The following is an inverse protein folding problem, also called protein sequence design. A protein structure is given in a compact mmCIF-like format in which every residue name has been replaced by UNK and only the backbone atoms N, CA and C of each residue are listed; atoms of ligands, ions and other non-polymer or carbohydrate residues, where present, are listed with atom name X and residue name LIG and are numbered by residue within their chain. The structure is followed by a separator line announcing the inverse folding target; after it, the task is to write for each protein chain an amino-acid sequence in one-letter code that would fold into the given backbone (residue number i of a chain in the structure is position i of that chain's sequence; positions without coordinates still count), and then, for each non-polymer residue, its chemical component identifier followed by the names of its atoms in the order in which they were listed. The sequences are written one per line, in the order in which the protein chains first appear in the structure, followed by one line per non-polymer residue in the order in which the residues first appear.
data_IF_676825308673
#
_entry.id   IF_676825308673
#
_cell.length_a   1.000
_cell.length_b   1.000
_cell.length_c   1.000
_cell.angle_alpha   90.00
_cell.angle_beta   90.00
_cell.angle_gamma   90.00
#
_symmetry.space_group_name_H-M   'P 1'
#
loop_
_entity.id
_entity.type
_entity.pdbx_description
1 polymer ?
#
# COMPACT_ATOMS: atom_id res chain seq x y z
N UNK A 1 -13.95 -29.31 -7.40
CA UNK A 1 -14.47 -27.76 -6.51
C UNK A 1 -13.94 -27.91 -5.29
N UNK A 2 -12.83 -26.76 -5.47
CA UNK A 2 -11.78 -26.54 -4.74
C UNK A 2 -12.36 -25.34 -3.76
N UNK A 3 -12.52 -25.60 -2.74
CA UNK A 3 -12.85 -25.44 -1.47
C UNK A 3 -11.62 -24.32 -1.21
N UNK A 4 -11.75 -23.36 -1.27
CA UNK A 4 -11.13 -21.93 -1.08
C UNK A 4 -11.12 -21.68 0.30
N UNK A 5 -10.11 -21.82 1.02
CA UNK A 5 -9.89 -21.98 2.56
C UNK A 5 -10.23 -20.48 2.73
N UNK A 6 -11.38 -19.83 3.05
CA UNK A 6 -11.07 -18.29 3.93
C UNK A 6 -10.06 -17.58 3.76
N UNK A 7 -8.81 -18.62 4.81
CA UNK A 7 -7.66 -17.83 5.41
C UNK A 7 -6.79 -17.73 4.53
N UNK A 8 -6.81 -18.22 3.14
CA UNK A 8 -6.21 -18.13 2.26
C UNK A 8 -6.64 -17.28 0.88
N UNK A 9 -7.59 -15.88 1.29
CA UNK A 9 -8.18 -15.39 0.44
C UNK A 9 -7.22 -13.81 0.43
N UNK A 10 -7.37 -13.48 -1.09
CA UNK A 10 -6.68 -12.32 -0.84
C UNK A 10 -7.80 -10.86 -0.75
N UNK A 11 -7.45 -9.87 0.04
CA UNK A 11 -8.03 -8.46 0.21
C UNK A 11 -8.69 -8.93 0.98
N UNK A 12 -7.78 -9.97 2.22
CA UNK A 12 -8.37 -9.97 3.29
C UNK A 12 -8.16 -9.35 4.39
N UNK A 13 -9.28 -8.50 5.26
CA UNK A 13 -9.02 -7.82 6.57
C UNK A 13 -9.20 -8.62 7.78
N UNK A 14 -8.01 -8.56 8.46
CA UNK A 14 -7.55 -9.46 9.55
C UNK A 14 -7.30 -8.42 10.51
N UNK A 15 -8.24 -8.55 11.90
CA UNK A 15 -7.58 -8.28 13.07
C UNK A 15 -6.42 -9.11 13.96
N UNK A 16 -5.90 -8.64 13.92
CA UNK A 16 -4.69 -9.05 14.80
C UNK A 16 -5.12 -8.24 16.45
N UNK A 17 -4.76 -9.46 17.72
CA UNK A 17 -4.86 -8.77 18.89
C UNK A 17 -3.47 -9.09 19.25
N UNK A 18 -2.99 -8.20 19.43
CA UNK A 18 -1.50 -8.21 20.07
C UNK A 18 -1.86 -8.21 21.50
N UNK A 19 -0.82 -9.11 22.53
CA UNK A 19 -0.54 -8.99 24.18
C UNK A 19 -0.22 -7.37 24.63
N UNK A 20 -0.88 -7.62 25.36
CA UNK A 20 -0.55 -6.47 26.15
C UNK A 20 0.71 -6.03 26.96
N UNK A 21 1.98 -5.14 26.36
CA UNK A 21 3.30 -4.92 27.00
C UNK A 21 3.42 -3.25 27.25
N UNK A 22 4.54 -3.09 27.58
CA UNK A 22 5.25 -1.85 27.83
C UNK A 22 5.69 -1.29 26.86
N UNK A 23 6.17 -0.27 25.99
CA UNK A 23 5.86 0.60 25.47
C UNK A 23 5.80 0.13 23.81
N UNK A 24 4.13 -0.01 23.75
CA UNK A 24 3.08 -0.41 23.14
C UNK A 24 3.24 0.59 21.89
N UNK A 25 3.28 1.86 21.55
CA UNK A 25 3.41 2.41 20.54
C UNK A 25 4.73 1.95 19.95
N UNK A 26 5.54 1.77 20.70
CA UNK A 26 7.13 1.18 19.80
C UNK A 26 7.54 -0.12 19.72
N UNK A 27 7.42 -0.72 20.10
CA UNK A 27 7.08 -2.36 20.60
C UNK A 27 6.06 -3.28 19.60
N UNK A 28 6.41 -4.01 19.05
CA UNK A 28 5.42 -5.19 17.81
C UNK A 28 5.59 -6.26 18.90
N UNK A 29 4.57 -6.77 20.21
CA UNK A 29 4.67 -7.61 20.76
C UNK A 29 4.32 -8.71 20.07
N UNK A 30 3.94 -9.89 21.52
CA UNK A 30 3.11 -11.22 20.45
C UNK A 30 1.69 -10.68 19.97
N UNK A 31 1.44 -11.82 19.07
CA UNK A 31 0.15 -11.67 18.78
C UNK A 31 -0.07 -13.19 19.27
N UNK A 32 -1.50 -12.78 20.05
CA UNK A 32 -1.99 -13.81 20.83
C UNK A 32 -3.36 -14.39 19.70
N UNK A 33 -4.02 -13.53 18.99
CA UNK A 33 -5.66 -14.00 18.01
C UNK A 33 -5.36 -13.23 16.64
N UNK A 34 -5.83 -14.05 15.87
CA UNK A 34 -5.87 -13.35 14.34
C UNK A 34 -7.19 -13.98 13.95
N UNK A 35 -8.46 -12.67 13.58
CA UNK A 35 -9.72 -12.86 13.57
C UNK A 35 -9.66 -12.13 11.88
N UNK A 36 -10.37 -13.12 10.87
CA UNK A 36 -10.90 -12.62 9.45
C UNK A 36 -11.92 -11.62 9.70
N UNK A 37 -11.88 -10.77 8.88
CA UNK A 37 -13.52 -9.93 9.04
C UNK A 37 -13.55 -10.09 7.72
N UNK A 38 -14.52 -11.15 7.68
CA UNK A 38 -14.82 -12.27 6.22
C UNK A 38 -16.38 -12.20 6.05
N UNK A 39 -17.18 -11.85 7.40
CA UNK A 39 -18.32 -12.18 7.27
C UNK A 39 -19.12 -10.82 7.52
N UNK A 40 -20.50 -10.92 6.90
CA UNK A 40 -21.43 -9.56 7.40
C UNK A 40 -20.97 -8.15 6.31
N UNK A 41 -20.74 -8.13 5.53
CA UNK A 41 -20.28 -7.34 3.82
C UNK A 41 -21.46 -7.28 3.32
N UNK A 42 -21.54 -6.10 3.05
CA UNK A 42 -22.27 -5.56 1.83
C UNK A 42 -21.79 -5.44 0.64
N UNK A 43 -21.81 -5.86 -0.54
CA UNK A 43 -20.98 -5.91 -1.70
C UNK A 43 -21.74 -5.17 -2.39
N UNK A 44 -21.44 -4.17 -3.40
CA UNK A 44 -21.88 -3.64 -4.98
C UNK A 44 -21.21 -3.10 -5.79
N UNK A 45 -21.84 -2.89 -6.87
CA UNK A 45 -20.57 -2.38 -8.21
C UNK A 45 -21.16 -0.69 -8.16
N UNK A 46 -20.20 0.19 -7.15
CA UNK A 46 -21.28 1.63 -7.59
C UNK A 46 -20.44 2.52 -8.76
N UNK A 47 -19.59 2.29 -9.56
CA UNK A 47 -19.54 2.11 -10.98
C UNK A 47 -19.12 1.29 -11.92
N UNK A 48 -19.96 1.58 -13.34
CA UNK A 48 -19.62 0.52 -14.49
C UNK A 48 -19.56 1.48 -15.70
N UNK A 49 -18.37 1.57 -15.69
CA UNK A 49 -17.46 2.56 -17.20
C UNK A 49 -16.52 2.12 -17.59
N UNK A 50 -16.50 2.73 -19.06
CA UNK A 50 -15.48 1.97 -20.04
C UNK A 50 -14.29 2.17 -19.66
N UNK A 51 -13.87 2.86 -18.44
CA UNK A 51 -12.30 3.03 -18.31
C UNK A 51 -11.72 2.71 -17.23
N UNK A 52 -12.86 2.23 -16.05
CA UNK A 52 -13.21 1.71 -14.69
C UNK A 52 -14.05 0.86 -14.26
N UNK A 53 -14.37 0.08 -13.52
CA UNK A 53 -14.96 -0.58 -12.75
C UNK A 53 -14.64 -0.08 -11.09
N UNK A 54 -15.82 0.14 -10.47
CA UNK A 54 -15.46 0.32 -8.85
C UNK A 54 -16.57 -0.82 -8.35
N UNK A 55 -15.61 -1.81 -7.23
CA UNK A 55 -16.35 -2.58 -6.73
C UNK A 55 -16.34 -2.10 -4.77
N UNK A 56 -17.59 -2.11 -4.18
CA UNK A 56 -17.85 -1.02 -2.92
C UNK A 56 -17.84 -2.13 -2.39
N UNK A 57 -17.38 -2.28 -0.60
CA UNK A 57 -17.75 -2.94 0.04
C UNK A 57 -17.89 -2.70 1.45
N UNK A 58 -18.93 -2.58 2.22
CA UNK A 58 -19.13 -1.76 3.23
C UNK A 58 -19.09 -2.93 4.33
N UNK A 59 -18.45 -2.70 5.30
CA UNK A 59 -18.72 -3.87 6.70
C UNK A 59 -18.22 -2.95 8.03
N UNK A 60 -18.82 -3.94 8.92
CA UNK A 60 -18.72 -3.28 10.70
C UNK A 60 -18.44 -4.11 11.43
N UNK A 61 -17.11 -3.93 11.78
CA UNK A 61 -16.50 -4.89 13.07
C UNK A 61 -16.66 -4.33 14.88
N UNK A 62 -17.16 -4.85 15.48
CA UNK A 62 -17.24 -3.98 16.79
C UNK A 62 -18.10 -2.75 16.38
N UNK A 63 -17.50 -1.62 16.95
CA UNK A 63 -17.79 0.38 16.88
C UNK A 63 -17.32 0.71 15.27
N UNK A 64 -16.41 -0.34 15.23
CA UNK A 64 -15.51 0.43 13.95
C UNK A 64 -16.53 0.72 12.66
N UNK A 65 -15.96 0.62 11.32
CA UNK A 65 -16.97 1.13 10.17
C UNK A 65 -15.49 1.00 8.82
N UNK A 66 -15.98 0.11 7.66
CA UNK A 66 -15.10 -0.22 6.81
C UNK A 66 -15.88 0.16 5.29
N UNK A 67 -15.22 0.99 4.64
CA UNK A 67 -15.98 1.20 3.59
C UNK A 67 -14.60 1.27 2.32
N UNK A 68 -14.49 0.10 1.64
CA UNK A 68 -13.58 0.10 0.99
C UNK A 68 -14.32 -0.15 -0.93
N UNK A 69 -13.51 0.64 -1.48
CA UNK A 69 -13.18 0.78 -2.95
C UNK A 69 -12.36 0.12 -3.92
N UNK A 70 -12.35 -0.84 -4.63
CA UNK A 70 -12.14 -1.70 -5.16
C UNK A 70 -11.76 -1.18 -6.85
N UNK A 71 -10.88 -0.63 -7.30
CA UNK A 71 -10.93 0.22 -8.35
C UNK A 71 -10.47 -1.22 -10.05
N UNK A 72 -11.14 -1.28 -10.62
CA UNK A 72 -10.18 -2.07 -11.68
C UNK A 72 -10.01 -1.05 -13.03
N UNK A 73 -9.23 -0.86 -13.66
CA UNK A 73 -9.09 -0.53 -14.71
C UNK A 73 -9.13 -1.06 -16.08
N UNK A 74 -9.07 -0.56 -17.36
CA UNK A 74 -8.96 -1.27 -18.67
C UNK A 74 -7.51 -0.97 -18.93
N UNK A 75 -6.64 0.16 -18.84
CA UNK A 75 -5.69 -0.18 -19.38
C UNK A 75 -4.60 0.24 -18.30
N UNK A 76 -5.01 0.27 -16.90
CA UNK A 76 -4.19 0.62 -15.61
C UNK A 76 -4.07 -1.44 -15.57
N UNK A 77 -2.85 -1.71 -15.39
CA UNK A 77 -2.33 -3.24 -15.34
C UNK A 77 -1.67 -3.23 -13.33
N UNK A 78 -2.93 -2.73 -12.23
CA UNK A 78 -2.80 -2.55 -11.37
C UNK A 78 -4.22 -2.70 -10.84
N UNK A 79 -5.03 -3.21 -9.47
CA UNK A 79 -5.92 -3.04 -9.03
C UNK A 79 -5.73 -2.15 -7.67
N UNK A 80 -6.31 -0.93 -7.57
CA UNK A 80 -6.75 -0.54 -6.59
C UNK A 80 -7.58 -0.17 -5.45
N UNK A 81 -7.62 -0.06 -4.10
CA UNK A 81 -7.98 -0.18 -3.21
C UNK A 81 -8.07 1.72 -2.40
N UNK A 82 -9.02 1.93 -2.04
CA UNK A 82 -9.54 3.07 -1.36
C UNK A 82 -10.09 2.56 -0.09
N UNK A 83 -9.25 2.80 0.59
CA UNK A 83 -10.15 2.25 2.47
C UNK A 83 -10.11 3.59 2.71
N UNK A 84 -11.49 3.74 3.68
CA UNK A 84 -12.14 4.74 4.65
C UNK A 84 -12.57 4.31 5.76
N UNK A 85 -12.01 4.33 7.06
CA UNK A 85 -12.10 3.14 8.58
C UNK A 85 -12.61 4.37 9.12
N UNK A 86 -13.46 4.16 9.74
CA UNK A 86 -13.85 5.05 11.11
C UNK A 86 -13.59 3.60 12.20
N UNK A 87 -12.53 4.27 12.99
CA UNK A 87 -11.20 2.98 13.78
C UNK A 87 -11.88 3.49 15.29
N UNK A 88 -12.86 2.41 15.80
CA UNK A 88 -13.02 2.55 17.28
C UNK A 88 -12.73 2.12 18.25
N UNK A 89 -11.76 1.29 17.52
CA UNK A 89 -10.90 0.02 18.68
C UNK A 89 -9.84 0.60 19.51
N UNK A 90 -9.60 0.29 20.73
CA UNK A 90 -8.77 0.82 21.58
C UNK A 90 -7.95 -0.19 22.16
N UNK A 91 -6.67 0.00 22.41
CA UNK A 91 -5.61 -0.75 23.04
C UNK A 91 -6.02 -0.38 24.72
N UNK A 92 -5.63 -1.59 25.49
CA UNK A 92 -5.47 -1.52 26.61
C UNK A 92 -4.14 -2.49 27.60
N UNK A 93 -3.90 -2.32 28.86
CA UNK A 93 -3.60 -3.52 29.66
C UNK A 93 -4.41 -4.54 30.12
N UNK A 94 -6.03 -4.65 29.77
CA UNK A 94 -6.84 -6.08 30.08
C UNK A 94 -7.00 -6.09 28.48
N UNK A 95 -7.26 -5.79 27.29
CA UNK A 95 -7.72 -6.30 26.34
C UNK A 95 -6.52 -5.88 24.97
N UNK A 96 -5.63 -6.04 25.52
CA UNK A 96 -4.45 -6.00 24.30
C UNK A 96 -4.31 -4.72 23.33
N UNK A 97 -3.79 -4.65 21.79
CA UNK A 97 -3.49 -4.10 21.30
C UNK A 97 -3.94 -4.28 20.03
N UNK A 98 -4.97 -3.99 19.61
CA UNK A 98 -5.80 -4.06 18.15
C UNK A 98 -5.20 -3.75 17.06
N UNK A 99 -4.78 -4.41 16.25
CA UNK A 99 -4.22 -4.23 14.67
C UNK A 99 -4.93 -4.67 13.29
N UNK A 100 -4.94 -3.89 12.87
CA UNK A 100 -5.92 -4.12 11.69
C UNK A 100 -4.68 -3.99 10.54
N UNK A 101 -4.78 -5.19 9.75
CA UNK A 101 -4.12 -5.72 8.40
C UNK A 101 -5.23 -5.97 7.32
N UNK A 102 -4.39 -5.75 5.93
CA UNK A 102 -4.73 -6.55 4.82
C UNK A 102 -3.82 -7.57 4.21
N UNK A 103 -4.58 -8.33 3.94
CA UNK A 103 -3.57 -10.13 3.65
C UNK A 103 -3.67 -10.43 2.18
N UNK A 104 -3.13 -10.47 1.18
CA UNK A 104 -3.13 -11.58 0.02
C UNK A 104 -1.83 -12.63 -0.09
N UNK A 105 -2.73 -13.45 -0.32
CA UNK A 105 -1.88 -14.84 0.05
C UNK A 105 -1.75 -15.01 -1.71
N UNK A 106 -0.25 -15.03 -2.42
CA UNK A 106 -0.32 -15.03 -3.61
C UNK A 106 0.30 -16.91 -4.44
N UNK A 107 0.00 -17.82 -3.51
CA UNK A 107 0.11 -18.81 -3.75
C UNK A 107 1.89 -18.94 -4.24
N UNK A 108 2.74 -18.81 -3.74
CA UNK A 108 3.94 -18.74 -4.62
C UNK A 108 4.56 -19.89 -3.50
N UNK A 109 5.62 -20.41 -4.13
CA UNK A 109 6.13 -21.59 -3.53
C UNK A 109 7.85 -21.70 -2.76
N UNK A 110 8.41 -20.29 -3.39
CA UNK A 110 9.78 -20.09 -2.70
C UNK A 110 9.65 -18.59 -3.23
N UNK A 111 8.88 -17.72 -2.90
CA UNK A 111 9.15 -16.27 -3.04
C UNK A 111 10.51 -15.62 -2.45
N UNK A 112 10.84 -14.65 -3.00
CA UNK A 112 11.85 -13.62 -2.80
C UNK A 112 11.24 -11.90 -2.57
N UNK A 113 11.39 -11.68 -1.44
CA UNK A 113 10.86 -10.15 -1.05
C UNK A 113 11.69 -9.10 -1.04
N UNK A 114 11.63 -8.33 -1.60
CA UNK A 114 12.25 -7.34 -1.62
C UNK A 114 11.35 -6.12 -1.43
N UNK A 115 11.93 -5.00 -0.70
CA UNK A 115 11.34 -4.13 0.29
C UNK A 115 12.27 -2.60 -0.44
N UNK A 116 11.29 -1.67 -0.82
CA UNK A 116 11.61 -0.60 -0.61
C UNK A 116 12.57 0.32 0.15
N UNK A 117 13.65 0.98 0.57
CA UNK A 117 14.60 1.84 1.22
C UNK A 117 14.99 3.20 0.53
N UNK A 118 14.96 4.34 1.08
CA UNK A 118 15.40 5.56 0.43
C UNK A 118 16.68 5.29 -0.80
N UNK A 119 16.16 5.35 -1.99
CA UNK A 119 17.20 5.52 -3.14
C UNK A 119 17.60 4.06 -3.80
N UNK A 120 16.96 3.38 -3.20
CA UNK A 120 16.98 1.84 -3.21
C UNK A 120 16.58 0.56 -2.41
N UNK A 121 16.65 -0.40 -2.71
CA UNK A 121 15.86 -1.73 -2.20
C UNK A 121 16.88 -2.49 -1.62
N UNK A 122 16.20 -3.28 -0.87
CA UNK A 122 16.99 -4.63 -0.34
C UNK A 122 15.79 -5.78 -0.26
N UNK A 123 16.69 -6.78 -0.10
CA UNK A 123 16.04 -8.04 0.09
C UNK A 123 15.88 -8.56 1.60
N UNK A 124 14.51 -9.37 2.04
CA UNK A 124 14.58 -9.52 3.08
C UNK A 124 13.71 -10.89 3.29
N UNK A 125 14.19 -11.86 4.33
CA UNK A 125 13.26 -13.01 4.39
C UNK A 125 12.25 -12.97 4.76
N UNK A 126 11.28 -13.98 4.35
CA UNK A 126 10.28 -13.88 4.61
C UNK A 126 9.08 -14.28 5.37
N UNK A 127 10.09 -13.92 7.01
CA UNK A 127 9.75 -14.91 8.01
C UNK A 127 8.59 -14.62 8.86
N UNK A 128 7.91 -13.82 8.77
CA UNK A 128 6.76 -13.14 9.03
C UNK A 128 7.08 -11.91 10.19
N UNK A 129 8.36 -11.68 9.85
CA UNK A 129 8.25 -10.33 10.87
C UNK A 129 7.65 -9.16 10.03
N UNK A 130 7.37 -7.82 10.99
CA UNK A 130 6.93 -6.62 10.32
C UNK A 130 8.06 -6.44 9.77
N UNK A 131 8.42 -5.35 8.95
CA UNK A 131 9.66 -4.72 8.24
C UNK A 131 9.04 -3.54 7.60
N UNK A 132 9.58 -2.17 7.62
CA UNK A 132 9.47 -1.04 7.32
C UNK A 132 9.91 -0.84 5.42
N UNK A 133 8.87 -0.68 5.08
CA UNK A 133 9.01 0.54 3.94
C UNK A 133 8.18 1.02 3.21
N UNK A 134 8.81 1.75 2.53
CA UNK A 134 8.20 3.49 1.64
C UNK A 134 7.12 3.27 0.95
N UNK A 135 7.35 2.99 0.00
CA UNK A 135 5.71 2.81 -0.80
C UNK A 135 5.53 1.32 -1.64
N UNK A 136 6.41 0.84 -1.37
CA UNK A 136 6.32 -0.57 -2.07
C UNK A 136 7.26 -1.90 -1.38
N UNK A 137 6.56 -3.07 -1.74
CA UNK A 137 6.91 -4.63 -1.34
C UNK A 137 6.60 -5.43 -2.73
N UNK A 138 7.55 -5.67 -2.75
CA UNK A 138 7.45 -6.76 -3.82
C UNK A 138 7.76 -8.67 -3.65
N UNK A 139 6.83 -9.41 -4.44
CA UNK A 139 6.90 -10.55 -3.29
C UNK A 139 6.97 -11.28 -5.25
N UNK A 140 7.99 -11.50 -5.46
CA UNK A 140 8.14 -12.43 -6.76
C UNK A 140 8.98 -14.07 -6.77
N UNK A 141 8.04 -14.74 -7.96
CA UNK A 141 9.14 -16.04 -8.03
C UNK A 141 9.41 -15.70 -9.60
N UNK A 142 10.63 -16.76 -10.15
CA UNK A 142 10.90 -17.36 -11.04
C UNK A 142 10.53 -15.68 -12.22
N UNK A 143 9.25 -16.30 -12.63
CA UNK A 143 8.58 -15.60 -14.10
C UNK A 143 7.31 -14.16 -13.82
N UNK A 144 7.07 -14.63 -12.07
CA UNK A 144 5.72 -13.54 -11.99
C UNK A 144 6.36 -13.00 -10.53
N UNK A 145 5.86 -11.85 -10.35
CA UNK A 145 5.50 -11.42 -8.84
C UNK A 145 4.55 -10.49 -8.61
N UNK A 146 4.10 -10.11 -7.47
CA UNK A 146 2.83 -9.07 -7.40
C UNK A 146 3.83 -8.46 -6.17
N UNK A 147 3.79 -7.26 -6.29
CA UNK A 147 4.02 -5.79 -5.78
C UNK A 147 2.24 -5.18 -4.95
N UNK A 148 2.97 -4.97 -3.47
CA UNK A 148 1.85 -4.10 -2.59
C UNK A 148 2.57 -2.58 -2.89
N UNK A 149 1.91 -1.89 -3.39
CA UNK A 149 2.01 -0.45 -3.21
C UNK A 149 1.08 0.06 -2.24
N UNK A 150 1.42 1.59 -2.02
CA UNK A 150 0.91 2.33 -0.49
C UNK A 150 0.80 3.71 -0.78
N UNK A 151 -0.13 4.13 -0.30
CA UNK A 151 0.39 5.87 0.25
C UNK A 151 1.09 6.49 1.65
N UNK A 152 0.85 5.76 2.38
CA UNK A 152 0.24 6.27 3.41
C UNK A 152 0.50 5.53 4.88
N UNK A 153 1.34 4.21 4.57
CA UNK A 153 1.74 3.47 5.70
C UNK A 153 3.26 2.35 4.73
N UNK A 154 3.49 2.44 6.66
CA UNK A 154 4.91 1.66 6.22
C UNK A 154 5.22 0.65 6.72
N UNK A 155 4.31 -0.37 7.72
CA UNK A 155 4.50 -1.70 8.37
C UNK A 155 3.96 -2.66 7.45
N UNK A 156 5.23 -3.75 6.97
CA UNK A 156 4.34 -5.12 6.07
C UNK A 156 4.72 -5.93 6.46
N UNK A 157 4.56 -6.73 6.24
CA UNK A 157 4.92 -8.28 6.66
C UNK A 157 4.81 -8.98 5.49
N UNK A 158 5.56 -9.99 5.21
CA UNK A 158 5.96 -11.49 3.84
C UNK A 158 6.34 -12.42 5.17
N UNK A 159 5.08 -13.45 5.18
CA UNK A 159 5.50 -14.82 5.64
C UNK A 159 4.89 -15.68 5.01
N UNK A 160 6.35 -16.46 4.03
CA UNK A 160 6.05 -17.14 2.92
C UNK A 160 5.43 -16.69 2.07
N UNK A 161 4.44 -16.92 1.42
CA UNK A 161 3.55 -16.45 0.22
C UNK A 161 2.71 -15.65 0.64
N UNK A 162 2.13 -15.28 2.10
CA UNK A 162 1.42 -13.91 2.46
C UNK A 162 2.23 -12.76 2.49
N UNK A 163 1.28 -11.72 1.56
CA UNK A 163 1.73 -10.56 1.69
C UNK A 163 1.07 -9.31 2.45
N UNK A 164 1.33 -8.84 3.50
CA UNK A 164 0.57 -8.10 4.49
C UNK A 164 1.03 -6.85 4.65
N UNK A 165 0.04 -5.73 4.50
CA UNK A 165 0.12 -4.53 4.95
C UNK A 165 -0.41 -4.20 6.03
N UNK A 166 -0.28 -3.54 7.17
CA UNK A 166 -0.54 -2.61 8.40
C UNK A 166 -1.48 -1.61 8.19
N UNK A 167 -2.43 -1.51 8.05
CA UNK A 167 -3.76 -0.46 7.53
C UNK A 167 -3.60 0.33 9.31
N UNK A 168 -3.96 0.01 10.58
CA UNK A 168 -3.93 0.55 11.68
C UNK A 168 -3.60 -0.06 12.75
N UNK A 169 -3.06 0.56 14.07
CA UNK A 169 -2.96 -0.58 15.32
C UNK A 169 -2.58 0.92 16.50
N UNK A 170 -3.54 0.12 17.37
CA UNK A 170 -4.14 1.22 18.68
C UNK A 170 -3.46 0.86 19.97
N UNK A 171 -1.87 0.95 19.78
CA UNK A 171 -1.28 0.66 21.57
C UNK A 171 -2.33 2.06 22.20
N UNK A 172 -1.68 1.62 23.73
CA UNK A 172 -2.17 2.15 24.56
C UNK A 172 -1.35 3.20 25.83
N UNK A 173 -0.10 3.09 24.81
CA UNK A 173 0.91 3.63 25.79
C UNK A 173 2.09 4.71 24.97
N UNK A 174 2.78 5.68 24.74
CA UNK A 174 1.70 7.24 25.54
C UNK A 174 0.61 7.54 25.58
N UNK A 175 -0.19 7.42 24.32
CA UNK A 175 -1.48 7.88 24.18
C UNK A 175 -2.42 6.93 24.40
N UNK A 176 -3.36 7.06 25.20
CA UNK A 176 -4.37 5.94 25.17
C UNK A 176 -5.95 6.30 24.36
N UNK A 177 -5.68 7.03 23.14
CA UNK A 177 -6.55 6.82 22.10
C UNK A 177 -6.11 6.95 21.02
N UNK A 178 -4.97 6.35 20.22
CA UNK A 178 -3.97 6.62 19.07
C UNK A 178 -5.28 6.09 18.07
N UNK A 179 -5.24 6.96 16.97
CA UNK A 179 -5.53 6.60 15.55
C UNK A 179 -7.42 6.50 15.99
N UNK A 180 -7.72 7.06 17.05
CA UNK A 180 -9.35 6.79 16.88
C UNK A 180 -10.20 7.79 15.95
N UNK A 181 -11.05 7.49 14.99
CA UNK A 181 -11.63 8.32 14.44
C UNK A 181 -11.19 7.87 12.58
N UNK A 182 -11.94 9.16 11.52
CA UNK A 182 -11.63 8.32 10.33
C UNK A 182 -10.04 8.76 9.46
N UNK A 183 -9.79 7.56 9.12
CA UNK A 183 -8.52 7.06 8.01
C UNK A 183 -9.00 6.88 6.16
N UNK A 184 -7.95 7.67 6.08
CA UNK A 184 -8.56 7.32 4.58
C UNK A 184 -6.71 6.40 3.83
N UNK A 185 -6.73 5.39 3.62
CA UNK A 185 -5.52 4.68 3.28
C UNK A 185 -6.32 4.18 1.60
N UNK A 186 -4.79 4.23 0.86
CA UNK A 186 -4.60 3.71 -0.58
C UNK A 186 -3.66 2.95 -0.65
N UNK A 187 -4.09 1.96 -0.99
CA UNK A 187 -2.67 0.84 -1.78
C UNK A 187 -3.49 0.38 -2.95
N UNK A 188 -2.63 -0.32 -3.53
CA UNK A 188 -2.70 -1.37 -4.86
C UNK A 188 -1.80 -2.42 -4.83
N UNK A 189 -2.84 -3.72 -5.75
CA UNK A 189 -1.48 -4.65 -5.95
C UNK A 189 -1.65 -4.75 -7.55
N UNK A 190 -0.23 -4.74 -7.49
CA UNK A 190 0.53 -4.56 -8.94
C UNK A 190 0.88 -5.74 -9.35
N UNK A 191 -0.03 -6.95 -9.92
CA UNK A 191 0.90 -7.89 -10.50
C UNK A 191 1.86 -7.68 -11.69
N UNK A 192 3.13 -8.46 -12.17
CA UNK A 192 3.66 -8.32 -12.97
C UNK A 192 4.42 -9.99 -13.47
N UNK A 193 5.11 -9.83 -14.60
CA UNK A 193 5.56 -10.95 -15.00
C UNK A 193 7.30 -10.68 -15.33
N UNK A 194 7.43 -11.11 -14.08
CA UNK A 194 8.94 -10.99 -13.78
C UNK A 194 9.46 -10.48 -12.50
N UNK A 195 10.42 -10.04 -12.24
CA UNK A 195 10.67 -9.61 -11.54
C UNK A 195 10.41 -7.62 -11.25
N UNK A 196 10.39 -7.31 -9.63
CA UNK A 196 10.01 -5.46 -9.82
C UNK A 196 10.64 -4.73 -10.86
N UNK A 197 12.33 -5.18 -10.69
CA UNK A 197 13.67 -4.06 -11.33
C UNK A 197 12.52 -4.07 -13.04
N UNK A 198 12.63 -5.00 -13.33
CA UNK A 198 12.34 -5.20 -14.75
C UNK A 198 10.77 -4.80 -15.40
N UNK A 199 9.43 -4.97 -14.33
CA UNK A 199 8.74 -4.39 -14.37
C UNK A 199 8.37 -3.40 -14.12
N UNK A 200 9.10 -2.48 -13.70
CA UNK A 200 8.76 -0.96 -13.61
C UNK A 200 8.04 -0.56 -12.29
N UNK A 201 8.04 -1.46 -10.95
CA UNK A 201 7.28 -1.64 -9.91
C UNK A 201 7.75 -0.35 -9.01
N UNK A 202 8.96 0.48 -9.57
CA UNK A 202 8.77 1.91 -8.43
C UNK A 202 8.22 2.94 -9.54
N UNK A 203 7.91 2.92 -10.69
CA UNK A 203 7.57 3.84 -11.07
C UNK A 203 5.76 3.81 -11.13
N UNK A 204 5.18 2.12 -11.25
CA UNK A 204 4.00 2.11 -10.62
C UNK A 204 3.57 2.83 -9.29
N UNK A 205 4.66 2.38 -8.37
CA UNK A 205 4.48 3.41 -6.76
C UNK A 205 4.83 5.02 -7.07
N UNK A 206 5.34 5.33 -7.72
CA UNK A 206 5.77 6.82 -7.81
C UNK A 206 4.48 7.19 -9.07
N UNK A 207 3.94 6.43 -9.57
CA UNK A 207 2.55 6.79 -10.54
C UNK A 207 1.28 7.03 -9.33
N UNK A 208 1.45 6.06 -8.09
CA UNK A 208 0.09 5.82 -7.52
C UNK A 208 0.30 6.93 -6.21
N UNK A 209 1.63 7.48 -6.04
CA UNK A 209 1.69 8.31 -5.00
C UNK A 209 1.58 9.75 -5.25
N UNK A 210 1.45 10.34 -6.93
CA UNK A 210 1.74 11.19 -7.45
C UNK A 210 0.63 11.77 -8.43
N UNK A 211 -0.30 12.40 -7.88
CA UNK A 211 -1.54 12.46 -8.66
C UNK A 211 -1.29 13.11 -10.12
N UNK A 212 -1.94 13.10 -11.15
CA UNK A 212 -2.34 14.07 -12.71
C UNK A 212 -2.49 15.53 -11.63
N UNK A 213 -2.18 16.50 -12.01
CA UNK A 213 -2.25 17.86 -11.86
C UNK A 213 -3.30 18.48 -13.05
N UNK A 214 -4.56 18.61 -12.79
CA UNK A 214 -5.50 18.84 -14.12
C UNK A 214 -5.72 20.50 -13.58
N UNK A 215 -5.34 21.46 -14.27
CA UNK A 215 -5.95 22.91 -14.43
C UNK A 215 -6.45 22.87 -15.85
N UNK A 216 -7.71 23.93 -15.84
CA UNK A 216 -8.48 24.52 -16.47
C UNK A 216 -7.57 25.84 -16.90
N UNK A 217 -6.97 26.60 -17.92
CA UNK A 217 -6.72 27.52 -18.88
C UNK A 217 -7.41 28.37 -19.51
N UNK A 218 -7.99 29.72 -19.44
CA UNK A 218 -8.57 30.30 -20.68
C UNK A 218 -6.97 30.25 -21.03
N UNK A 219 -7.26 30.24 -22.91
CA UNK A 219 -5.86 30.29 -23.82
C UNK A 219 -5.78 31.82 -23.87
N UNK A 220 -4.93 32.44 -23.04
CA UNK A 220 -4.10 33.69 -23.20
C UNK A 220 -3.08 33.59 -23.78
N UNK A 221 -2.48 34.25 -24.79
CA UNK A 221 -1.00 34.32 -25.15
C UNK A 221 0.11 33.81 -24.55
N UNK A 222 0.69 33.13 -24.80
CA UNK A 222 1.86 32.62 -24.55
C UNK A 222 2.95 32.23 -25.40
N UNK A 223 4.53 31.56 -25.25
CA UNK A 223 5.02 31.38 -25.85
C UNK A 223 5.39 29.45 -26.29
N UNK A 224 4.97 29.10 -24.99
CA UNK A 224 5.06 27.54 -24.95
C UNK A 224 4.17 26.93 -25.56
N UNK A 225 4.55 25.49 -26.20
CA UNK A 225 3.96 24.95 -26.89
C UNK A 225 2.92 23.86 -26.50
N UNK A 226 2.15 23.70 -26.88
CA UNK A 226 0.80 22.71 -26.46
C UNK A 226 0.92 21.49 -25.70
N UNK A 227 2.45 20.72 -26.40
CA UNK A 227 2.89 19.86 -25.34
C UNK A 227 4.34 20.26 -25.21
N UNK A 228 4.83 20.56 -23.78
CA UNK A 228 6.34 20.19 -23.45
C UNK A 228 6.92 19.27 -22.50
N UNK A 229 7.88 18.43 -22.99
CA UNK A 229 8.24 17.83 -21.78
C UNK A 229 9.71 18.59 -21.15
N UNK A 230 9.99 18.51 -19.73
CA UNK A 230 10.93 19.98 -18.82
C UNK A 230 11.87 18.44 -19.39
N UNK A 231 12.47 17.38 -19.21
CA UNK A 231 12.89 16.47 -18.96
C UNK A 231 12.85 15.11 -19.40
N UNK A 232 14.31 14.85 -19.79
CA UNK A 232 14.15 13.20 -20.51
C UNK A 232 15.27 12.70 -20.06
N UNK A 233 15.11 11.13 -19.16
CA UNK A 233 16.03 10.83 -18.62
C UNK A 233 16.09 9.07 -19.35
N UNK A 234 17.47 9.07 -19.41
CA UNK A 234 18.02 7.83 -20.35
C UNK A 234 19.45 7.25 -19.08
N UNK A 235 19.16 5.97 -19.41
CA UNK A 235 18.48 4.99 -19.46
C UNK A 235 17.58 4.89 -18.41
N UNK A 236 16.12 3.96 -18.83
CA UNK A 236 14.73 3.83 -18.10
C UNK A 236 14.84 3.51 -16.92
N UNK A 237 16.04 2.98 -16.05
CA UNK A 237 16.47 2.44 -14.69
C UNK A 237 16.63 3.35 -13.95
N UNK A 238 17.22 4.51 -14.73
CA UNK A 238 17.44 5.99 -13.72
C UNK A 238 15.96 6.62 -12.98
N UNK A 239 16.00 6.73 -11.73
CA UNK A 239 14.61 7.68 -11.64
C UNK A 239 15.17 9.08 -10.67
N UNK A 240 13.69 10.12 -11.41
CA UNK A 240 14.29 11.31 -10.85
C UNK A 240 13.94 11.56 -9.50
N UNK A 241 14.55 11.98 -8.56
CA UNK A 241 14.17 12.35 -6.94
C UNK A 241 14.11 13.59 -6.43
N UNK A 242 14.54 14.43 -7.33
CA UNK A 242 14.89 15.95 -7.07
C UNK A 242 14.89 16.19 -8.44
N UNK A 243 14.61 17.88 -8.80
CA UNK A 243 14.52 18.89 -9.75
C UNK A 243 14.51 20.20 -8.79
N UNK A 244 15.01 20.71 -8.61
CA UNK A 244 15.27 21.92 -7.91
C UNK A 244 16.19 23.26 -8.35
N UNK A 245 16.11 24.46 -8.46
CA UNK A 245 17.40 25.79 -8.27
C UNK A 245 18.07 25.33 -6.91
N UNK A 246 18.91 26.01 -7.33
CA UNK A 246 20.56 26.06 -6.74
C UNK A 246 20.00 27.29 -5.28
N UNK A 247 20.38 27.34 -3.93
CA UNK A 247 19.80 28.25 -3.36
C UNK A 247 20.18 29.92 -3.40
N UNK A 248 21.01 29.97 -4.36
CA UNK A 248 21.28 31.31 -4.77
C UNK A 248 20.44 31.75 -6.40
N UNK A 249 19.64 30.84 -6.91
CA UNK A 249 19.00 31.04 -8.08
C UNK A 249 19.36 30.94 -9.15
N UNK A 250 20.66 30.72 -9.23
CA UNK A 250 21.59 30.49 -10.23
C UNK A 250 22.24 29.49 -11.02
N UNK A 251 21.26 28.17 -10.57
CA UNK A 251 21.56 27.07 -11.58
C UNK A 251 20.53 26.29 -10.92
N UNK A 252 20.18 25.05 -11.22
CA UNK A 252 19.65 23.81 -11.22
C UNK A 252 20.44 22.85 -10.92
N UNK A 253 19.68 22.00 -10.27
CA UNK A 253 20.34 20.96 -9.31
C UNK A 253 19.18 19.73 -9.31
N UNK A 254 19.47 18.79 -10.18
CA UNK A 254 19.03 17.31 -10.71
C UNK A 254 19.85 16.50 -9.62
N UNK A 255 18.43 15.60 -9.09
CA UNK A 255 19.34 14.62 -8.46
C UNK A 255 18.64 13.22 -8.93
N UNK A 256 18.99 11.78 -9.16
CA UNK A 256 18.84 10.87 -9.67
C UNK A 256 19.33 9.70 -9.27
N UNK A 257 18.98 8.33 -9.33
CA UNK A 257 19.23 7.32 -8.78
C UNK A 257 19.16 5.95 -9.90
N UNK A 258 20.02 5.14 -9.48
CA UNK A 258 19.05 3.39 -10.78
C UNK A 258 19.07 2.60 -9.69
N UNK A 259 18.12 2.03 -10.20
CA UNK A 259 16.94 0.72 -9.65
C UNK A 259 17.32 -0.70 -10.35
#
# INVERSE_FOLDING_TARGET
PDTYAIDKASNLLRLFKETPHSMSSWVIGNIEKVVNLSNGCQIKIEEEGPVRVILGINRSFNESRIEQKIILYRDLERIDFVTKIDWQEKGSQEEGIPMLRVSFHLNFSSPEATFEIPFGHIKRPALGEEMPALRWVDVSQTDYGVSLINDCKHGYQVEGDSLSLTLLRSPYEPDALPDLGVHHIGYAIYPHKGRWKKDKTIRKAAEFNQPLLVQWQKVQGGNLPSFFGLLNLEPSNLVVSGLKKTENDKGIILRFYEV
#
